data_IF_034572341581
#
_entry.id   IF_034572341581
#
_cell.length_a   1.000
_cell.length_b   1.000
_cell.length_c   1.000
_cell.angle_alpha   90.00
_cell.angle_beta   90.00
_cell.angle_gamma   90.00
#
_symmetry.space_group_name_H-M   'P 1'
#
loop_
_entity.id
_entity.type
_entity.pdbx_description
1 polymer ?
#
# COMPACT_ATOMS: atom_id res chain seq x y z
N UNK A 1 -64.63 10.78 0.34
CA UNK A 1 -63.64 10.54 -1.09
C UNK A 1 -62.32 11.63 -0.51
N UNK A 2 -62.48 12.49 0.88
CA UNK A 2 -61.33 13.41 0.74
C UNK A 2 -60.70 12.47 2.21
N UNK A 3 -61.34 11.59 2.94
CA UNK A 3 -60.54 11.30 3.81
C UNK A 3 -59.41 9.86 3.13
N UNK A 4 -59.61 9.33 2.08
CA UNK A 4 -58.74 8.52 1.31
C UNK A 4 -57.27 9.09 0.77
N UNK A 5 -58.11 10.17 0.35
CA UNK A 5 -56.62 11.70 -0.13
C UNK A 5 -55.82 12.02 0.82
N UNK A 6 -56.32 12.29 2.25
CA UNK A 6 -54.93 13.03 3.16
C UNK A 6 -54.68 11.53 3.56
N UNK A 7 -54.81 9.63 3.56
CA UNK A 7 -54.92 8.75 4.04
C UNK A 7 -53.32 8.43 2.89
N UNK A 8 -53.30 9.03 1.52
CA UNK A 8 -52.04 8.79 0.71
C UNK A 8 -51.32 10.04 0.51
N UNK A 9 -51.58 11.13 0.72
CA UNK A 9 -50.49 11.91 1.03
C UNK A 9 -49.59 11.88 2.62
N UNK A 10 -50.30 10.96 3.61
CA UNK A 10 -49.19 10.68 4.64
C UNK A 10 -48.37 9.21 4.23
N UNK A 11 -48.78 8.70 2.90
CA UNK A 11 -48.01 7.57 2.65
C UNK A 11 -47.02 7.89 1.82
N UNK A 12 -47.18 9.55 1.12
CA UNK A 12 -46.23 9.56 0.28
C UNK A 12 -45.02 10.91 1.19
N UNK A 13 -45.03 10.77 2.65
CA UNK A 13 -43.99 11.61 3.43
C UNK A 13 -43.17 10.92 3.85
N UNK A 14 -42.73 9.44 2.93
CA UNK A 14 -41.23 8.51 3.41
C UNK A 14 -40.26 9.39 2.67
N UNK A 15 -40.22 10.40 2.63
CA UNK A 15 -38.38 10.87 2.12
C UNK A 15 -37.81 10.04 2.93
N UNK A 16 -37.08 8.91 2.35
CA UNK A 16 -35.62 9.16 2.40
C UNK A 16 -35.07 10.15 2.21
N UNK A 17 -35.03 10.99 3.43
CA UNK A 17 -34.23 10.48 4.66
C UNK A 17 -32.99 10.49 4.14
N UNK A 18 -32.19 11.89 4.21
CA UNK A 18 -30.79 12.24 3.88
C UNK A 18 -29.97 11.29 5.10
N UNK A 19 -29.18 10.01 4.61
CA UNK A 19 -28.18 9.54 4.60
C UNK A 19 -27.01 10.51 4.66
N UNK A 20 -27.40 11.99 4.79
CA UNK A 20 -26.40 13.21 5.06
C UNK A 20 -26.08 12.79 6.58
N UNK A 21 -24.50 12.52 6.76
CA UNK A 21 -24.03 12.55 8.25
C UNK A 21 -23.56 11.51 8.16
N UNK A 22 -23.28 9.76 6.84
CA UNK A 22 -21.90 9.14 7.41
C UNK A 22 -20.85 10.03 6.32
N UNK A 23 -20.12 10.21 7.04
CA UNK A 23 -18.58 11.10 6.39
C UNK A 23 -18.23 9.91 5.47
N UNK A 24 -18.39 9.80 4.63
CA UNK A 24 -17.84 8.87 3.20
C UNK A 24 -16.39 9.47 2.81
N UNK A 25 -15.77 8.19 2.71
CA UNK A 25 -14.31 8.72 2.51
C UNK A 25 -13.80 9.11 1.52
N UNK A 26 -14.26 10.39 1.21
CA UNK A 26 -13.57 10.68 -0.40
C UNK A 26 -12.35 10.58 -0.93
N UNK A 27 -12.49 10.24 -1.88
CA UNK A 27 -11.29 9.67 -2.49
C UNK A 27 -10.21 11.54 -2.55
N UNK A 28 -9.23 11.40 -1.60
CA UNK A 28 -8.52 12.12 -2.20
C UNK A 28 -7.21 11.66 -2.75
N UNK A 29 -6.15 12.70 -3.52
CA UNK A 29 -5.32 12.46 -3.96
C UNK A 29 -3.88 13.26 -3.53
N UNK A 30 -3.91 13.72 -2.36
CA UNK A 30 -3.23 14.91 -1.80
C UNK A 30 -1.87 13.73 -1.25
N UNK A 31 -1.65 12.81 -1.38
CA UNK A 31 -1.07 11.22 -0.23
C UNK A 31 0.69 11.76 -0.36
N UNK A 32 1.26 11.67 0.32
CA UNK A 32 2.73 12.10 0.38
C UNK A 32 3.34 10.79 1.07
N UNK A 33 4.38 10.46 0.24
CA UNK A 33 5.17 9.70 0.55
C UNK A 33 6.82 10.35 1.09
N UNK A 34 7.34 10.00 1.97
CA UNK A 34 8.64 11.07 2.16
C UNK A 34 9.43 9.95 2.40
N UNK A 35 10.45 10.03 1.46
CA UNK A 35 11.68 9.01 1.37
C UNK A 35 12.62 9.76 1.68
N UNK A 36 13.56 9.02 2.88
CA UNK A 36 14.74 9.24 3.33
C UNK A 36 15.71 9.48 2.19
N UNK A 37 16.90 9.58 2.48
CA UNK A 37 18.26 9.29 1.97
C UNK A 37 18.73 8.33 1.82
N UNK A 38 18.88 7.79 2.63
CA UNK A 38 19.25 6.33 3.13
C UNK A 38 18.52 5.35 2.26
N UNK A 39 17.29 5.19 2.29
CA UNK A 39 16.33 4.37 1.50
C UNK A 39 16.45 4.78 0.17
N UNK A 40 16.68 5.95 -0.51
CA UNK A 40 16.59 6.06 -1.60
C UNK A 40 17.89 5.52 -2.25
N UNK A 41 18.91 5.94 -1.24
CA UNK A 41 20.25 5.41 -1.69
C UNK A 41 20.56 3.45 -2.18
N UNK A 42 19.66 2.89 -0.97
CA UNK A 42 19.62 1.54 -0.93
C UNK A 42 19.07 1.21 -2.02
N UNK A 43 17.55 1.32 -2.36
CA UNK A 43 16.95 1.49 -3.88
C UNK A 43 17.61 1.47 -4.63
N UNK A 44 18.26 2.86 -5.17
CA UNK A 44 19.51 2.76 -6.27
C UNK A 44 20.35 1.95 -6.37
N UNK A 45 20.88 1.34 -5.27
CA UNK A 45 22.43 0.62 -5.17
C UNK A 45 21.76 -0.77 -5.65
N UNK A 46 20.48 -0.91 -5.19
CA UNK A 46 19.84 -2.59 -4.85
C UNK A 46 19.17 -2.98 -6.70
N UNK A 47 18.81 -1.71 -6.85
CA UNK A 47 18.20 -1.96 -8.29
C UNK A 47 19.31 -1.71 -9.24
N UNK A 48 20.30 -0.92 -9.17
CA UNK A 48 21.26 -1.46 -10.13
C UNK A 48 22.12 -2.73 -10.35
N UNK A 49 22.34 -3.21 -9.29
CA UNK A 49 23.17 -4.29 -9.15
C UNK A 49 21.91 -5.73 -9.51
N UNK A 50 20.66 -5.73 -9.78
CA UNK A 50 19.35 -6.47 -10.36
C UNK A 50 20.02 -6.60 -11.93
N UNK A 51 20.42 -5.65 -12.24
CA UNK A 51 19.98 -4.87 -13.72
C UNK A 51 21.00 -6.71 -14.61
N UNK A 52 19.86 -7.46 -15.39
CA UNK A 52 18.88 -7.30 -16.29
C UNK A 52 17.91 -8.05 -15.76
N UNK A 53 17.69 -8.15 -14.28
CA UNK A 53 16.59 -8.68 -13.63
C UNK A 53 15.58 -7.51 -12.83
N UNK A 54 14.53 -8.18 -12.53
CA UNK A 54 13.82 -7.00 -11.52
C UNK A 54 14.06 -7.59 -10.49
N UNK A 55 14.26 -6.37 -9.18
CA UNK A 55 14.62 -6.49 -7.98
C UNK A 55 13.10 -6.00 -7.17
N UNK A 56 12.99 -6.25 -5.68
CA UNK A 56 11.75 -6.03 -4.95
C UNK A 56 12.57 -6.02 -3.01
N UNK A 57 12.23 -4.89 -3.14
CA UNK A 57 12.09 -5.08 -1.28
C UNK A 57 10.86 -4.05 -0.34
N UNK A 58 11.54 -4.78 0.83
CA UNK A 58 10.76 -3.50 1.55
C UNK A 58 10.39 -2.53 2.15
N UNK A 59 10.00 -2.01 2.35
CA UNK A 59 10.05 -0.51 2.85
C UNK A 59 9.15 -0.22 4.25
N UNK A 60 10.38 0.63 5.07
CA UNK A 60 10.63 0.29 6.91
C UNK A 60 10.56 2.07 7.26
N UNK A 61 9.08 2.29 8.02
CA UNK A 61 8.95 3.34 8.43
C UNK A 61 7.86 3.71 9.01
N UNK A 62 6.53 4.64 9.22
CA UNK A 62 5.92 5.05 9.79
C UNK A 62 5.29 5.37 8.91
N UNK A 63 3.28 5.39 9.59
CA UNK A 63 1.91 6.06 8.62
C UNK A 63 1.81 7.10 10.00
N UNK A 64 2.01 8.24 9.40
CA UNK A 64 2.55 9.93 10.34
C UNK A 64 0.74 10.39 10.41
N UNK A 65 -0.20 10.33 9.58
CA UNK A 65 -1.35 10.40 9.26
C UNK A 65 -2.28 9.58 8.11
N UNK A 66 -3.13 10.00 8.16
CA UNK A 66 -4.17 9.49 6.99
C UNK A 66 -3.99 9.42 5.73
N UNK A 67 -3.08 10.46 5.36
CA UNK A 67 -2.31 10.94 3.83
C UNK A 67 -0.80 11.20 3.68
N UNK A 68 0.05 11.14 4.75
CA UNK A 68 1.22 10.88 4.72
C UNK A 68 2.23 9.57 5.56
N UNK A 69 2.99 9.21 4.39
CA UNK A 69 3.59 7.95 5.14
C UNK A 69 5.12 8.31 4.89
N UNK A 70 5.95 7.95 5.85
CA UNK A 70 7.43 8.04 5.67
C UNK A 70 8.36 7.10 6.11
N UNK A 71 9.05 6.99 4.84
CA UNK A 71 10.13 5.78 4.75
C UNK A 71 11.13 6.11 5.12
N UNK A 72 11.54 5.57 6.09
CA UNK A 72 12.98 5.75 6.81
C UNK A 72 14.00 4.83 6.28
N UNK A 73 13.68 3.81 6.13
CA UNK A 73 15.05 2.54 5.67
C UNK A 73 13.87 1.47 4.70
N UNK A 74 15.12 0.90 3.89
CA UNK A 74 14.46 -0.22 3.06
C UNK A 74 15.67 -1.52 3.13
N UNK A 75 14.88 -3.25 2.88
CA UNK A 75 16.08 -3.66 2.86
C UNK A 75 15.75 -4.76 1.54
N UNK A 76 16.39 -5.25 0.79
CA UNK A 76 16.05 -5.98 -0.41
C UNK A 76 15.70 -7.60 0.16
N UNK A 77 15.00 -8.17 -0.63
CA UNK A 77 14.18 -9.43 -0.77
C UNK A 77 15.45 -10.37 -1.28
N UNK A 78 16.03 -11.38 -0.75
CA UNK A 78 16.70 -12.48 -1.36
C UNK A 78 15.35 -12.94 -2.75
N UNK A 79 16.33 -12.65 -3.97
CA UNK A 79 15.67 -12.78 -5.48
C UNK A 79 15.50 -14.39 -5.28
N UNK A 80 14.02 -14.85 -5.09
CA UNK A 80 13.37 -16.34 -5.08
C UNK A 80 13.66 -16.01 -6.92
N UNK A 81 13.95 -16.80 -7.84
CA UNK A 81 14.51 -16.58 -9.64
C UNK A 81 13.19 -17.61 -9.58
N UNK A 82 12.27 -17.36 -10.57
CA UNK A 82 12.14 -17.24 -12.34
C UNK A 82 10.98 -16.12 -12.89
N UNK A 83 11.69 -15.31 -12.81
CA UNK A 83 11.33 -14.50 -14.53
C UNK A 83 9.52 -13.65 -14.75
N UNK A 84 8.30 -14.50 -13.54
CA UNK A 84 7.25 -14.04 -13.55
C UNK A 84 6.44 -13.97 -12.73
N UNK A 85 6.83 -14.40 -11.40
CA UNK A 85 6.02 -14.66 -10.66
C UNK A 85 6.21 -14.00 -8.92
N UNK A 86 5.97 -12.72 -8.40
CA UNK A 86 5.82 -12.68 -7.44
C UNK A 86 5.10 -13.31 -6.10
N UNK A 87 6.24 -14.44 -5.67
CA UNK A 87 5.76 -15.45 -4.49
C UNK A 87 6.70 -14.98 -3.58
N UNK A 88 7.35 -13.82 -4.13
CA UNK A 88 8.95 -13.53 -3.57
C UNK A 88 8.85 -12.37 -2.02
N UNK A 89 7.69 -12.48 -1.41
CA UNK A 89 8.04 -12.08 0.28
C UNK A 89 8.47 -13.70 0.82
N UNK A 90 9.04 -14.14 1.28
CA UNK A 90 9.49 -14.79 2.21
C UNK A 90 9.11 -14.69 3.43
N UNK A 91 7.91 -14.74 4.21
CA UNK A 91 7.99 -14.51 5.48
C UNK A 91 8.55 -14.73 6.39
N UNK A 92 9.28 -15.83 6.29
CA UNK A 92 10.21 -16.39 7.37
C UNK A 92 11.61 -15.03 7.03
N UNK A 93 12.24 -14.74 6.39
CA UNK A 93 13.57 -14.18 5.73
C UNK A 93 12.47 -12.68 6.29
N UNK A 94 11.48 -11.95 5.54
CA UNK A 94 11.00 -10.78 6.14
C UNK A 94 11.05 -11.03 8.33
N UNK A 95 10.53 -11.80 8.87
CA UNK A 95 10.53 -11.94 10.25
C UNK A 95 11.50 -11.67 10.42
N UNK A 96 12.63 -12.43 10.35
CA UNK A 96 14.17 -12.42 10.27
C UNK A 96 14.79 -11.48 10.60
N UNK A 97 14.36 -11.21 8.86
CA UNK A 97 15.23 -9.25 8.89
C UNK A 97 14.68 -8.10 10.06
N UNK A 98 13.19 -8.70 10.28
CA UNK A 98 12.83 -7.62 10.80
C UNK A 98 13.43 -7.67 12.55
N UNK A 99 13.01 -8.82 12.99
CA UNK A 99 13.70 -9.28 14.48
C UNK A 99 15.56 -8.42 14.22
N UNK A 100 16.34 -8.86 13.29
CA UNK A 100 17.40 -8.57 13.44
C UNK A 100 18.16 -6.64 13.33
N UNK A 101 16.68 -6.31 12.66
CA UNK A 101 17.04 -4.81 12.82
C UNK A 101 16.20 -4.18 14.06
N UNK A 102 15.46 -4.65 14.78
CA UNK A 102 15.20 -4.61 16.25
C UNK A 102 16.65 -4.66 17.24
N UNK A 103 16.84 -5.58 16.97
CA UNK A 103 18.34 -6.11 18.13
C UNK A 103 19.28 -4.30 17.32
N UNK A 104 19.56 -3.97 16.53
CA UNK A 104 20.01 -2.45 16.29
C UNK A 104 19.05 -1.31 16.23
N UNK A 105 18.23 -1.45 17.36
CA UNK A 105 17.41 -0.23 17.50
C UNK A 105 16.69 0.31 16.58
N UNK A 106 16.01 -0.42 15.51
CA UNK A 106 15.45 -0.18 14.03
C UNK A 106 14.35 -0.74 14.68
N UNK A 107 13.21 -0.30 15.20
CA UNK A 107 11.87 -0.49 15.43
C UNK A 107 10.72 -0.41 14.51
N UNK A 108 11.11 0.38 13.21
CA UNK A 108 10.52 0.59 12.00
C UNK A 108 9.30 -0.37 11.68
N UNK A 109 7.57 -0.45 11.42
CA UNK A 109 7.29 -1.68 10.45
C UNK A 109 7.25 -1.53 9.41
N UNK A 110 7.02 -2.20 7.98
CA UNK A 110 6.86 -2.92 7.15
C UNK A 110 5.42 -1.26 6.59
N UNK A 111 5.80 -0.28 6.18
CA UNK A 111 4.79 0.66 5.04
C UNK A 111 4.69 0.23 3.84
N UNK A 112 5.41 -0.98 3.23
CA UNK A 112 4.93 -0.49 1.73
C UNK A 112 6.09 -1.76 1.23
N UNK A 113 6.22 -1.80 -0.28
CA UNK A 113 7.39 -2.49 -1.04
C UNK A 113 7.67 -1.73 -2.28
N UNK A 114 8.83 -2.33 -2.78
CA UNK A 114 9.40 -1.54 -3.88
C UNK A 114 9.97 -2.09 -5.21
N UNK A 115 9.95 -2.27 -6.38
CA UNK A 115 10.91 -2.94 -7.31
C UNK A 115 11.40 -2.26 -8.38
N UNK A 116 11.88 -2.70 -9.04
CA UNK A 116 12.80 -2.21 -10.19
C UNK A 116 12.51 -2.48 -11.60
N UNK A 117 11.82 -1.65 -12.50
CA UNK A 117 11.86 -2.15 -14.17
C UNK A 117 13.03 -2.18 -14.82
N UNK A 118 14.17 -2.27 -15.12
CA UNK A 118 15.32 -2.05 -15.78
C UNK A 118 15.10 -2.33 -17.14
N UNK A 119 14.85 -0.59 -17.74
CA UNK A 119 14.93 -0.64 -19.62
C UNK A 119 13.27 -0.33 -19.89
N UNK A 120 12.48 -0.35 -18.63
CA UNK A 120 11.09 0.37 -19.10
C UNK A 120 10.89 1.47 -18.71
N UNK A 121 9.78 2.29 -18.82
CA UNK A 121 8.88 3.18 -17.76
C UNK A 121 8.75 2.36 -16.15
N UNK A 122 7.79 3.65 -15.35
CA UNK A 122 7.25 2.94 -14.18
C UNK A 122 5.72 2.96 -14.43
N UNK A 123 5.17 1.83 -14.51
CA UNK A 123 4.24 1.63 -14.74
C UNK A 123 3.87 0.01 -13.75
N UNK A 124 2.08 -0.37 -13.52
CA UNK A 124 2.57 -1.57 -13.08
C UNK A 124 1.94 -2.29 -13.83
N UNK A 125 2.84 -3.70 -13.80
CA UNK A 125 2.37 -5.05 -14.60
C UNK A 125 1.18 -6.05 -13.66
N UNK A 126 0.10 -6.59 -14.70
CA UNK A 126 -0.63 -7.61 -13.95
C UNK A 126 -0.02 -8.19 -12.44
N UNK A 127 1.17 -8.84 -12.76
CA UNK A 127 1.92 -9.23 -11.73
C UNK A 127 1.95 -8.60 -10.74
N UNK A 128 2.21 -7.17 -10.96
CA UNK A 128 2.51 -6.09 -10.17
C UNK A 128 1.30 -5.73 -9.18
N UNK A 129 0.15 -5.38 -10.20
CA UNK A 129 -0.99 -5.23 -9.51
C UNK A 129 -2.05 -6.39 -8.46
N UNK A 130 -1.75 -7.93 -8.89
CA UNK A 130 -2.06 -9.00 -7.88
C UNK A 130 -0.89 -8.92 -6.53
N UNK A 131 0.43 -8.76 -6.29
CA UNK A 131 1.24 -8.55 -5.74
C UNK A 131 0.45 -7.05 -4.45
N UNK A 132 0.41 -6.06 -5.02
CA UNK A 132 -0.25 -5.10 -4.25
C UNK A 132 -1.40 -5.21 -3.76
N UNK A 133 -2.48 -5.86 -4.65
CA UNK A 133 -3.40 -6.50 -3.70
C UNK A 133 -3.72 -7.61 -2.69
N UNK A 134 -2.30 -8.00 -2.82
CA UNK A 134 -1.92 -9.32 -1.60
C UNK A 134 -1.41 -8.44 -0.57
N UNK A 135 -0.47 -7.46 -0.61
CA UNK A 135 -0.21 -6.36 0.55
C UNK A 135 -1.36 -5.54 1.16
N UNK A 136 -2.46 -4.82 0.25
CA UNK A 136 -3.75 -4.59 0.77
C UNK A 136 -4.49 -4.93 1.69
N UNK A 137 -4.60 -6.30 1.60
CA UNK A 137 -5.26 -7.25 2.15
C UNK A 137 -4.86 -7.39 3.04
N UNK A 138 -3.27 -7.11 3.80
CA UNK A 138 -2.43 -7.38 4.89
C UNK A 138 -2.79 -5.87 5.64
N UNK A 139 -2.31 -4.84 5.05
CA UNK A 139 -2.66 -3.30 5.48
C UNK A 139 -3.68 -2.57 4.81
N UNK A 140 -4.59 -2.13 4.93
CA UNK A 140 -5.30 -1.48 3.54
C UNK A 140 -4.54 -0.29 2.85
N UNK A 141 -3.36 0.32 3.30
CA UNK A 141 -2.29 1.77 2.86
C UNK A 141 -0.90 0.56 2.93
N UNK A 142 -0.96 -0.67 2.50
CA UNK A 142 0.56 -1.31 2.14
C UNK A 142 0.33 -1.40 0.46
#
# INVERSE_FOLDING_TARGET
>A
MEQSIQQMLSRSGGGMGDAAGVDQPTPDTSEQIHISSLALLKMLKHARAGVPMEVMGLMLGEFVDDYTIKVVDVFAMPQSGTGVSVEAVDPVFQQEMLDLLKLTGRHEMVVGWYHSHPGFGCWLSGTDVNTQQSFEMLHQRC
#
